data_IF_386510461285
#
_entry.id   IF_386510461285
#
_cell.length_a   1.000
_cell.length_b   1.000
_cell.length_c   1.000
_cell.angle_alpha   90.00
_cell.angle_beta   90.00
_cell.angle_gamma   90.00
#
_symmetry.space_group_name_H-M   'P 1'
#
loop_
_entity.id
_entity.type
_entity.pdbx_description
1 polymer ?
#
# COMPACT_ATOMS: atom_id res chain seq x y z
N UNK A 1 16.27 -12.97 15.30
CA UNK A 1 17.34 -12.99 14.23
C UNK A 1 17.81 -13.80 13.56
N UNK A 2 17.74 -15.24 13.97
CA UNK A 2 18.56 -16.52 13.27
C UNK A 2 17.21 -16.72 12.02
N UNK A 3 15.97 -16.53 11.94
CA UNK A 3 14.88 -17.30 11.37
C UNK A 3 15.17 -16.18 10.07
N UNK A 4 14.85 -15.08 10.43
CA UNK A 4 14.84 -14.01 8.87
C UNK A 4 16.24 -13.95 8.30
N UNK A 5 17.03 -14.50 8.42
CA UNK A 5 18.62 -14.53 7.83
C UNK A 5 18.40 -15.69 7.10
N UNK A 6 18.38 -16.72 8.03
CA UNK A 6 17.72 -17.57 7.17
C UNK A 6 17.07 -17.95 5.99
N UNK A 7 15.42 -17.31 6.09
CA UNK A 7 14.58 -16.80 4.81
C UNK A 7 15.25 -15.95 3.96
N UNK A 8 15.87 -15.09 3.95
CA UNK A 8 17.00 -14.02 3.43
C UNK A 8 17.61 -14.58 2.30
N UNK A 9 18.58 -15.86 3.15
CA UNK A 9 19.53 -16.49 2.41
C UNK A 9 19.00 -17.78 1.42
N UNK A 10 17.86 -18.23 1.91
CA UNK A 10 16.71 -18.83 0.97
C UNK A 10 16.20 -18.64 0.05
N UNK A 11 15.81 -17.58 0.33
CA UNK A 11 14.54 -16.67 -1.08
C UNK A 11 14.47 -15.75 -0.72
N UNK A 12 15.23 -14.36 -1.40
CA UNK A 12 15.17 -12.92 -1.46
C UNK A 12 13.69 -12.84 -1.38
N UNK A 13 12.72 -13.00 -2.28
CA UNK A 13 11.54 -12.76 -2.95
C UNK A 13 11.06 -12.80 -1.63
N UNK A 14 11.16 -14.37 -0.81
CA UNK A 14 10.24 -14.09 0.97
C UNK A 14 10.48 -13.22 1.48
N UNK A 15 11.54 -12.64 1.27
CA UNK A 15 12.13 -11.78 3.20
C UNK A 15 11.87 -10.59 2.22
N UNK A 16 11.78 -10.17 1.23
CA UNK A 16 10.98 -8.65 0.36
C UNK A 16 9.41 -9.08 0.36
N UNK A 17 9.27 -9.90 0.44
CA UNK A 17 7.70 -9.77 0.40
C UNK A 17 7.06 -9.39 1.76
N UNK A 18 7.79 -10.29 3.02
CA UNK A 18 7.58 -10.19 4.26
C UNK A 18 7.84 -9.08 4.99
N UNK A 19 8.91 -7.79 4.22
CA UNK A 19 9.65 -6.75 3.98
C UNK A 19 8.32 -5.67 4.40
N UNK A 20 7.49 -6.06 2.72
CA UNK A 20 6.79 -5.08 2.33
C UNK A 20 5.31 -5.09 3.25
N UNK A 21 4.85 -6.74 3.26
CA UNK A 21 3.80 -7.03 4.18
C UNK A 21 3.97 -6.05 5.57
N UNK A 22 4.92 -5.19 5.93
CA UNK A 22 5.08 -4.68 7.56
C UNK A 22 4.44 -3.65 7.49
N UNK A 23 3.98 -3.43 6.17
CA UNK A 23 3.82 -1.84 5.92
C UNK A 23 2.40 -1.45 4.82
N UNK A 24 1.39 -2.56 4.55
CA UNK A 24 0.25 -3.20 4.46
C UNK A 24 -0.57 -3.47 5.78
N UNK A 25 -2.02 -3.51 6.08
CA UNK A 25 -2.93 -3.80 6.99
C UNK A 25 -2.10 -6.14 6.67
N UNK A 26 -2.34 -6.28 8.76
CA UNK A 26 -1.82 -7.45 9.01
C UNK A 26 -2.93 -8.59 8.67
N UNK A 27 -4.19 -8.28 8.16
CA UNK A 27 -5.18 -9.11 7.88
C UNK A 27 -5.50 -8.60 6.07
N UNK A 28 -5.97 -9.81 5.53
CA UNK A 28 -6.18 -10.44 4.43
C UNK A 28 -5.55 -9.48 3.15
N UNK A 29 -4.65 -10.29 3.26
CA UNK A 29 -3.58 -10.53 2.10
C UNK A 29 -3.45 -11.66 1.09
N UNK A 30 -4.07 -11.22 -0.06
CA UNK A 30 -4.38 -12.17 -1.07
C UNK A 30 -3.63 -11.79 -1.91
N UNK A 31 -3.96 -12.89 -3.07
CA UNK A 31 -2.43 -13.27 -4.15
C UNK A 31 -2.70 -11.72 -5.61
N UNK A 32 -3.69 -10.99 -5.84
CA UNK A 32 -4.21 -9.78 -6.15
C UNK A 32 -3.41 -8.51 -5.72
N UNK A 33 -3.38 -8.43 -4.50
CA UNK A 33 -2.44 -7.73 -4.05
C UNK A 33 -1.17 -8.05 -4.29
N UNK A 34 -0.57 -9.05 -4.73
CA UNK A 34 0.76 -9.06 -5.37
C UNK A 34 1.31 -9.57 -6.21
N UNK A 35 0.29 -9.89 -7.41
CA UNK A 35 0.79 -9.81 -8.82
C UNK A 35 0.80 -8.29 -9.09
N UNK A 36 0.53 -7.29 -8.73
CA UNK A 36 0.93 -5.29 -8.84
C UNK A 36 2.59 -5.65 -8.48
N UNK A 37 2.89 -6.15 -7.82
CA UNK A 37 4.58 -6.13 -7.30
C UNK A 37 5.41 -7.21 -7.93
N UNK A 38 5.18 -8.32 -8.40
CA UNK A 38 5.99 -9.37 -8.53
C UNK A 38 6.26 -9.60 -10.25
N UNK A 39 7.19 -9.31 -11.24
CA UNK A 39 7.85 -9.87 -11.97
C UNK A 39 7.50 -11.50 -12.39
N UNK A 40 6.37 -12.11 -12.32
CA UNK A 40 6.61 -13.45 -12.27
C UNK A 40 5.78 -14.08 -11.09
N UNK A 41 4.69 -15.07 -11.57
CA UNK A 41 3.69 -15.74 -10.71
C UNK A 41 4.70 -16.62 -9.73
N UNK A 42 5.17 -17.25 -10.31
CA UNK A 42 5.65 -18.67 -9.98
C UNK A 42 6.89 -18.55 -8.61
N UNK A 43 7.51 -17.38 -8.81
CA UNK A 43 8.23 -17.04 -7.65
C UNK A 43 7.59 -16.33 -6.35
N UNK A 44 6.39 -15.51 -6.87
CA UNK A 44 5.50 -15.47 -5.58
C UNK A 44 5.17 -16.32 -5.01
N UNK A 45 4.57 -17.41 -5.26
CA UNK A 45 3.95 -18.70 -4.92
C UNK A 45 5.30 -19.56 -4.25
N UNK A 46 6.45 -19.80 -4.52
CA UNK A 46 8.03 -20.40 -3.66
C UNK A 46 7.87 -19.34 -2.72
N UNK A 47 8.20 -18.03 -2.99
CA UNK A 47 8.14 -17.09 -1.04
C UNK A 47 7.09 -17.06 -0.23
N UNK A 48 5.65 -17.58 -1.19
CA UNK A 48 4.28 -17.68 -0.07
C UNK A 48 4.55 -19.16 0.64
N UNK A 49 4.74 -19.87 0.10
CA UNK A 49 5.15 -21.29 0.71
C UNK A 49 5.94 -21.38 1.34
N UNK A 50 7.25 -20.72 1.17
CA UNK A 50 8.18 -20.73 2.76
C UNK A 50 8.13 -20.10 3.39
N UNK A 51 7.23 -18.65 3.36
CA UNK A 51 6.99 -18.16 4.56
C UNK A 51 5.31 -18.78 5.75
N UNK A 52 5.10 -19.59 4.70
CA UNK A 52 3.90 -20.57 5.42
C UNK A 52 4.77 -21.72 6.46
N UNK A 53 5.60 -22.08 5.92
CA UNK A 53 6.59 -23.21 5.96
C UNK A 53 7.17 -22.60 7.75
N UNK A 54 7.82 -21.73 7.66
CA UNK A 54 8.20 -20.72 8.86
C UNK A 54 7.29 -20.28 9.66
N UNK A 55 6.18 -20.61 9.47
CA UNK A 55 5.18 -19.70 10.49
C UNK A 55 4.96 -18.40 10.57
N UNK A 56 5.56 -17.63 9.31
CA UNK A 56 5.78 -16.59 9.68
C UNK A 56 4.25 -15.59 8.75
N UNK A 57 4.08 -16.70 8.02
CA UNK A 57 1.86 -16.25 7.56
C UNK A 57 1.08 -17.53 7.96
N UNK A 58 0.28 -17.00 8.02
CA UNK A 58 -1.18 -18.28 8.58
C UNK A 58 -2.30 -18.24 7.03
N UNK A 59 -2.52 -18.90 6.56
CA UNK A 59 -3.30 -19.18 5.12
C UNK A 59 -4.96 -18.98 5.99
N UNK A 60 -5.43 -18.15 5.74
CA UNK A 60 -7.16 -18.49 6.13
C UNK A 60 -7.82 -18.52 5.01
N UNK A 61 -8.55 -19.87 4.90
CA UNK A 61 -9.20 -20.52 4.09
C UNK A 61 -10.13 -19.78 3.26
N UNK A 62 -10.25 -20.49 1.51
CA UNK A 62 -11.76 -20.79 1.03
C UNK A 62 -11.18 -21.51 0.37
N UNK A 63 -12.53 -22.72 0.24
CA UNK A 63 -12.36 -23.82 -0.99
C UNK A 63 -12.33 -24.06 -1.99
N UNK A 64 -11.76 -22.80 -2.59
CA UNK A 64 -11.14 -22.76 -3.99
C UNK A 64 -9.72 -21.83 -3.89
N UNK A 65 -8.81 -22.86 -3.04
CA UNK A 65 -7.18 -22.17 -3.90
C UNK A 65 -6.98 -20.69 -4.21
N UNK A 66 -7.88 -19.91 -3.99
CA UNK A 66 -7.43 -18.71 -3.23
C UNK A 66 -7.80 -18.64 -2.03
N UNK A 67 -6.43 -18.85 -1.20
CA UNK A 67 -6.61 -18.60 -0.09
C UNK A 67 -5.89 -17.41 0.78
N UNK A 68 -6.54 -16.04 1.64
CA UNK A 68 -6.33 -14.75 1.99
C UNK A 68 -5.29 -15.63 2.71
N UNK A 69 -4.48 -14.52 3.65
CA UNK A 69 -2.99 -15.08 4.18
C UNK A 69 -3.08 -13.27 5.11
N UNK A 70 -2.68 -13.55 6.47
CA UNK A 70 -2.72 -12.61 7.72
C UNK A 70 -1.28 -13.28 7.99
N UNK A 71 -0.91 -12.29 9.04
CA UNK A 71 0.27 -12.34 9.62
C UNK A 71 -0.06 -11.61 11.26
N UNK A 72 0.66 -12.27 12.16
CA UNK A 72 0.15 -12.41 13.61
C UNK A 72 0.59 -11.33 13.93
N UNK A 73 0.11 -10.26 14.60
CA UNK A 73 0.63 -9.11 14.63
C UNK A 73 2.26 -8.31 15.32
N UNK A 74 2.27 -9.65 16.55
CA UNK A 74 3.81 -9.73 16.94
C UNK A 74 5.02 -9.69 15.31
N UNK A 75 4.56 -10.43 15.02
CA UNK A 75 6.14 -10.86 13.40
C UNK A 75 5.43 -9.53 12.61
N UNK A 76 4.05 -8.89 12.50
CA UNK A 76 3.96 -7.65 11.96
C UNK A 76 4.80 -6.25 12.18
N UNK A 77 4.84 -6.40 13.42
CA UNK A 77 5.51 -5.46 14.25
C UNK A 77 7.06 -5.75 14.23
N UNK A 78 7.43 -6.97 14.47
CA UNK A 78 9.54 -7.33 14.49
C UNK A 78 9.54 -6.95 12.79
N UNK A 79 8.61 -7.67 11.77
CA UNK A 79 9.14 -7.34 10.56
C UNK A 79 9.95 -5.94 10.36
N UNK A 80 8.52 -5.15 10.58
CA UNK A 80 8.68 -3.47 10.46
C UNK A 80 10.28 -3.14 11.78
N UNK A 81 10.69 -3.48 12.32
CA UNK A 81 11.03 -3.04 13.39
C UNK A 81 12.68 -3.71 12.98
N UNK A 82 12.89 -4.92 12.04
CA UNK A 82 14.18 -5.05 11.77
C UNK A 82 14.42 -4.38 10.39
N UNK A 83 14.15 -3.91 9.88
CA UNK A 83 13.92 -2.44 9.12
C UNK A 83 15.24 -1.46 9.56
N UNK A 84 16.08 -1.04 8.94
CA UNK A 84 16.37 0.18 8.72
C UNK A 84 15.83 1.17 8.05
N UNK A 85 16.18 2.42 8.34
CA UNK A 85 14.77 3.45 7.87
C UNK A 85 14.97 4.00 6.43
N UNK A 86 15.85 3.41 5.72
CA UNK A 86 15.79 3.19 4.07
C UNK A 86 15.12 2.19 3.56
N UNK A 87 15.30 0.89 4.06
CA UNK A 87 14.22 -0.01 4.25
C UNK A 87 13.42 -0.12 4.44
N UNK A 88 12.84 0.69 5.61
CA UNK A 88 11.16 1.06 5.95
C UNK A 88 10.81 1.72 4.57
N UNK A 89 11.37 2.98 4.31
CA UNK A 89 10.81 3.93 3.22
C UNK A 89 10.57 3.38 2.01
N UNK A 90 11.67 2.36 1.91
CA UNK A 90 11.72 1.75 -0.05
C UNK A 90 10.49 1.13 0.35
N UNK A 91 9.97 -0.13 1.29
CA UNK A 91 8.96 -0.71 1.52
C UNK A 91 7.90 -0.06 1.17
N UNK A 92 7.42 0.66 2.28
CA UNK A 92 6.19 1.85 1.99
C UNK A 92 6.02 1.98 0.99
N UNK A 93 7.30 2.74 0.04
CA UNK A 93 6.85 3.17 -1.56
C UNK A 93 6.12 2.00 -2.21
N UNK A 94 6.25 0.51 -2.00
CA UNK A 94 6.22 -0.27 -2.66
C UNK A 94 5.29 -1.01 -2.51
N UNK A 95 4.56 -0.62 -1.04
CA UNK A 95 3.60 -0.80 -0.42
C UNK A 95 2.45 -0.43 -0.73
N UNK A 96 2.52 1.21 -0.75
CA UNK A 96 1.61 1.97 -1.67
C UNK A 96 1.59 1.79 -3.18
N UNK A 97 2.40 1.41 -3.67
CA UNK A 97 2.38 1.01 -4.91
C UNK A 97 1.13 0.25 -5.22
N UNK A 98 1.65 -1.12 -4.47
CA UNK A 98 1.02 -2.21 -4.67
C UNK A 98 -0.81 -1.94 -4.46
N UNK A 99 -1.35 -1.18 -3.56
CA UNK A 99 -2.41 -0.80 -3.08
C UNK A 99 -2.79 -0.28 -3.86
N UNK A 100 -2.22 1.07 -4.83
CA UNK A 100 -2.29 1.53 -5.80
C UNK A 100 -2.68 1.25 -7.08
N UNK A 101 -2.38 -0.05 -7.51
CA UNK A 101 -2.58 -0.83 -8.81
C UNK A 101 -3.55 -1.74 -8.44
N UNK A 102 -3.87 -2.12 -7.18
CA UNK A 102 -4.89 -3.45 -6.57
C UNK A 102 -6.20 -2.82 -6.48
N UNK A 103 -6.44 -1.40 -7.29
CA UNK A 103 -7.90 -0.79 -6.80
C UNK A 103 -8.58 -1.18 -7.93
N UNK A 104 -9.71 -1.55 -7.98
CA UNK A 104 -10.66 -1.78 -8.81
C UNK A 104 -11.04 -0.69 -9.94
N UNK A 105 -10.75 -0.63 -11.29
CA UNK A 105 -11.68 0.33 -12.03
C UNK A 105 -13.18 0.34 -11.92
N UNK A 106 -13.62 1.90 -11.36
CA UNK A 106 -14.97 1.82 -11.33
C UNK A 106 -15.89 1.14 -11.97
N UNK A 107 -15.88 0.79 -13.14
CA UNK A 107 -16.52 -0.45 -13.96
C UNK A 107 -16.59 -2.05 -13.46
N UNK A 108 -15.59 -2.09 -12.55
CA UNK A 108 -14.94 -3.86 -12.34
C UNK A 108 -16.26 -4.48 -11.03
N UNK A 109 -16.92 -5.33 -11.36
CA UNK A 109 -18.08 -6.04 -11.16
C UNK A 109 -18.11 -5.84 -9.15
N UNK A 110 -16.66 -6.25 -9.07
CA UNK A 110 -16.90 -6.44 -7.87
C UNK A 110 -15.85 -5.30 -6.88
N UNK A 111 -16.04 -3.93 -7.41
CA UNK A 111 -15.72 -2.70 -7.15
C UNK A 111 -15.80 -2.45 -5.57
N UNK A 112 -17.11 -2.68 -4.68
CA UNK A 112 -17.34 -2.83 -3.33
C UNK A 112 -16.11 -3.18 -2.70
N UNK A 113 -16.40 -4.29 -3.18
CA UNK A 113 -15.71 -5.96 -1.95
C UNK A 113 -14.27 -5.56 -2.32
N UNK A 114 -14.29 -4.81 -2.99
CA UNK A 114 -12.21 -4.36 -3.18
C UNK A 114 -11.66 -3.56 -2.56
N UNK A 115 -12.78 -2.65 -2.85
CA UNK A 115 -12.34 -1.27 -1.84
C UNK A 115 -13.05 -1.33 -0.53
N UNK A 116 -13.47 -2.41 0.26
CA UNK A 116 -13.95 -2.29 1.49
C UNK A 116 -12.35 -2.92 1.64
N UNK A 117 -11.77 -4.24 1.00
CA UNK A 117 -10.56 -5.17 1.38
C UNK A 117 -9.47 -4.26 1.07
N UNK A 118 -9.43 -3.49 0.54
CA UNK A 118 -8.26 -2.19 0.09
C UNK A 118 -8.19 -1.13 1.47
N UNK A 119 -8.87 -1.10 1.88
CA UNK A 119 -8.99 0.17 2.56
C UNK A 119 -8.30 0.09 3.81
N UNK A 120 -8.15 -1.59 4.92
CA UNK A 120 -7.38 -1.60 6.21
C UNK A 120 -5.59 -1.19 5.45
N UNK A 121 -5.40 -1.43 4.03
CA UNK A 121 -4.08 -1.58 3.96
C UNK A 121 -4.26 -0.25 3.33
N UNK A 122 -4.83 1.02 3.09
CA UNK A 122 -4.65 1.96 2.62
C UNK A 122 -4.26 2.96 4.14
N UNK A 123 -5.21 2.70 4.54
CA UNK A 123 -4.67 3.36 6.68
C UNK A 123 -3.36 2.87 6.80
N UNK A 124 -2.92 1.96 6.77
CA UNK A 124 -2.22 1.52 7.28
C UNK A 124 -0.77 1.97 6.51
N UNK A 125 -0.47 2.48 5.73
CA UNK A 125 0.46 3.08 4.47
C UNK A 125 0.46 4.43 5.05
N UNK A 126 -0.83 4.88 5.19
CA UNK A 126 -1.58 6.31 5.59
C UNK A 126 -0.47 6.58 6.66
N UNK A 127 -1.05 5.92 7.85
CA UNK A 127 -0.02 5.78 9.08
C UNK A 127 1.31 5.96 9.08
N UNK A 128 1.84 4.72 8.43
CA UNK A 128 3.67 5.15 8.17
C UNK A 128 3.89 5.96 7.22
N UNK A 129 3.11 6.65 6.70
CA UNK A 129 3.69 7.56 5.51
C UNK A 129 3.30 9.22 6.77
N UNK A 130 2.96 8.71 7.70
CA UNK A 130 3.12 10.16 8.31
C UNK A 130 4.08 10.19 9.68
N UNK A 131 4.79 8.79 10.05
CA UNK A 131 5.37 8.50 10.56
C UNK A 131 6.78 8.93 10.14
N UNK A 132 6.91 9.15 8.80
CA UNK A 132 8.26 9.89 8.22
C UNK A 132 8.49 11.39 7.87
N UNK A 133 7.20 12.11 8.28
CA UNK A 133 7.16 13.62 8.29
C UNK A 133 8.52 14.12 8.85
N UNK A 134 9.08 15.35 8.04
CA UNK A 134 9.97 16.06 8.83
C UNK A 134 10.97 15.79 8.11
N UNK A 135 11.52 14.47 7.29
CA UNK A 135 13.22 14.67 6.35
C UNK A 135 12.95 14.24 5.35
N UNK A 136 13.01 15.28 4.18
CA UNK A 136 13.00 15.13 2.45
C UNK A 136 12.68 13.50 2.40
N UNK A 137 11.10 13.42 1.88
CA UNK A 137 10.62 12.73 1.23
C UNK A 137 10.61 12.96 -0.16
N UNK A 138 11.83 11.92 -0.62
CA UNK A 138 11.99 11.64 -1.92
C UNK A 138 10.68 11.06 -2.83
N UNK A 139 9.99 11.99 -3.16
CA UNK A 139 8.72 11.58 -3.50
C UNK A 139 9.08 10.67 -5.10
N UNK A 140 10.05 10.20 -5.98
CA UNK A 140 10.51 10.00 -7.35
C UNK A 140 10.06 8.90 -7.28
N UNK A 141 9.67 9.02 -8.83
CA UNK A 141 8.80 8.28 -9.72
C UNK A 141 7.48 7.35 -9.66
N UNK A 142 6.43 8.35 -10.48
CA UNK A 142 5.72 7.79 -11.26
C UNK A 142 4.12 7.22 -10.48
N UNK A 143 4.64 6.22 -9.71
CA UNK A 143 3.53 5.06 -9.13
C UNK A 143 2.88 5.78 -7.77
N UNK A 144 3.16 6.47 -7.05
CA UNK A 144 2.31 6.93 -6.08
C UNK A 144 0.95 7.68 -6.60
N UNK A 145 1.13 7.97 -7.26
CA UNK A 145 0.59 9.10 -8.38
C UNK A 145 -1.10 8.44 -8.34
N UNK A 146 -1.06 7.08 -8.69
CA UNK A 146 -2.32 6.14 -9.54
C UNK A 146 -2.92 5.71 -7.79
N UNK A 147 -1.70 5.01 -6.62
CA UNK A 147 -2.05 4.92 -5.03
C UNK A 147 -3.14 6.06 -4.93
N UNK A 148 -2.66 7.35 -5.10
CA UNK A 148 -3.46 9.03 -4.44
C UNK A 148 -4.75 8.77 -5.64
N UNK A 149 -4.70 8.57 -6.56
CA UNK A 149 -5.87 8.77 -7.15
C UNK A 149 -6.97 7.52 -6.83
N UNK A 150 -6.06 6.61 -6.08
CA UNK A 150 -6.92 5.77 -5.98
C UNK A 150 -7.81 6.17 -5.15
N UNK A 151 -6.86 6.45 -3.52
CA UNK A 151 -7.12 6.69 -2.10
C UNK A 151 -8.50 7.83 -2.00
N UNK A 152 -8.41 8.75 -3.21
CA UNK A 152 -9.16 9.79 -3.69
C UNK A 152 -11.06 9.09 -3.68
N UNK A 153 -10.61 7.82 -4.71
CA UNK A 153 -11.70 7.10 -4.91
C UNK A 153 -12.69 6.28 -3.99
N UNK A 154 -11.65 5.99 -3.17
CA UNK A 154 -12.09 4.90 -1.97
C UNK A 154 -12.35 5.81 -1.07
N UNK A 155 -11.88 7.06 -0.94
CA UNK A 155 -12.46 7.76 0.33
C UNK A 155 -13.68 8.46 0.21
N UNK A 156 -13.51 9.08 -1.28
CA UNK A 156 -14.77 9.91 -1.52
C UNK A 156 -16.08 9.11 -1.66
N UNK A 157 -16.24 7.85 -2.34
CA UNK A 157 -17.25 6.84 -2.07
C UNK A 157 -17.64 5.98 -0.92
N UNK A 158 -16.91 6.56 0.56
CA UNK A 158 -17.19 6.40 1.70
C UNK A 158 -17.58 7.47 2.73
N UNK A 159 -17.39 8.45 2.05
CA UNK A 159 -18.12 10.09 2.73
C UNK A 159 -17.10 10.74 3.59
N UNK A 160 -15.60 10.22 3.46
CA UNK A 160 -14.46 10.75 3.46
C UNK A 160 -13.50 11.60 3.35
N UNK A 161 -14.00 12.73 2.60
CA UNK A 161 -13.31 13.36 1.87
C UNK A 161 -12.24 14.33 2.28
N UNK A 162 -12.73 14.70 3.45
CA UNK A 162 -11.38 15.08 4.10
C UNK A 162 -10.30 14.41 4.91
N UNK A 163 -10.52 13.02 5.04
CA UNK A 163 -9.30 12.09 4.63
C UNK A 163 -8.46 11.74 3.76
N UNK A 164 -9.52 12.19 2.51
CA UNK A 164 -8.70 12.28 1.21
C UNK A 164 -8.14 13.38 0.84
N UNK A 165 -8.86 14.31 1.35
CA UNK A 165 -7.94 16.18 1.25
C UNK A 165 -6.36 15.95 1.91
N UNK A 166 -6.38 15.93 3.21
CA UNK A 166 -5.84 15.64 3.62
C UNK A 166 -3.83 14.72 3.46
N UNK A 167 -4.47 14.24 2.57
CA UNK A 167 -3.82 12.34 2.12
C UNK A 167 -2.95 13.72 0.93
N UNK A 168 -3.75 13.99 0.18
CA UNK A 168 -3.19 14.71 -1.16
C UNK A 168 -2.61 15.77 -0.65
N UNK A 169 -3.32 16.82 0.29
CA UNK A 169 -2.06 17.53 0.53
C UNK A 169 -0.78 17.16 1.08
N UNK A 170 -0.58 16.10 1.58
CA UNK A 170 0.79 15.38 1.90
C UNK A 170 1.54 15.49 0.48
N UNK A 171 0.65 14.58 -0.02
CA UNK A 171 1.33 14.01 -1.57
C UNK A 171 2.15 15.39 -2.09
N UNK A 172 1.10 16.54 -2.28
CA UNK A 172 1.57 17.86 -2.59
C UNK A 172 2.78 18.68 -2.75
N UNK A 173 2.80 18.80 -0.73
CA UNK A 173 3.97 19.06 -0.50
C UNK A 173 5.27 18.05 -0.59
N UNK A 174 5.38 16.69 -0.99
CA UNK A 174 6.42 16.09 -1.58
C UNK A 174 6.66 16.30 -3.02
N UNK A 175 5.67 16.60 -3.84
CA UNK A 175 6.02 17.25 -5.51
C UNK A 175 6.47 18.55 -5.64
N UNK A 176 5.89 19.54 -4.43
CA UNK A 176 6.17 20.75 -5.08
C UNK A 176 7.86 20.88 -4.27
N UNK A 177 8.59 20.33 -3.87
CA UNK A 177 9.97 19.99 -3.37
C UNK A 177 10.97 19.19 -4.50
N UNK A 178 10.51 18.37 -4.96
CA UNK A 178 10.78 18.16 -6.12
C UNK A 178 10.28 17.94 -7.74
N UNK A 179 9.56 18.60 -7.80
CA UNK A 179 8.83 18.57 -9.28
C UNK A 179 8.46 20.20 -9.71
N UNK A 180 9.45 20.33 -10.64
CA UNK A 180 8.45 21.52 -11.16
C UNK A 180 7.10 22.11 -11.69
N UNK A 181 6.33 23.36 -10.92
CA UNK A 181 4.86 23.64 -11.08
C UNK A 181 3.96 23.26 -12.30
N UNK A 182 4.81 23.00 -13.70
CA UNK A 182 4.35 22.10 -14.77
C UNK A 182 3.79 21.00 -14.68
N UNK A 183 4.84 20.31 -14.09
CA UNK A 183 4.44 18.82 -14.14
C UNK A 183 3.21 17.79 -13.79
N UNK A 184 3.00 17.32 -14.52
CA UNK A 184 1.43 16.97 -14.98
C UNK A 184 1.36 16.07 -13.81
N UNK A 185 2.07 15.34 -12.65
CA UNK A 185 2.10 14.85 -11.73
C UNK A 185 1.32 15.96 -10.45
N UNK A 186 2.00 17.27 -10.51
CA UNK A 186 1.81 17.92 -9.61
C UNK A 186 0.43 18.76 -9.92
N UNK A 187 -0.10 19.33 -11.19
CA UNK A 187 -0.86 19.58 -11.74
C UNK A 187 -1.99 18.70 -11.70
N UNK A 188 -2.24 17.38 -11.51
CA UNK A 188 -3.14 16.52 -11.18
C UNK A 188 -3.33 15.91 -9.74
N UNK A 189 -2.56 16.19 -8.99
CA UNK A 189 -2.79 16.54 -7.51
C UNK A 189 -3.79 17.61 -7.12
N UNK A 190 -3.11 18.72 -7.71
CA UNK A 190 -3.63 19.76 -6.89
C UNK A 190 -5.35 20.02 -7.55
N UNK A 191 -6.03 19.18 -8.81
CA UNK A 191 -6.93 19.28 -9.44
C UNK A 191 -8.12 18.07 -8.67
N UNK A 192 -7.66 17.37 -7.96
CA UNK A 192 -7.97 16.41 -7.25
C UNK A 192 -8.01 17.12 -5.61
N UNK A 193 -7.58 18.15 -5.35
CA UNK A 193 -7.75 18.78 -3.90
C UNK A 193 -8.74 19.58 -4.34
N UNK A 194 -8.83 20.17 -5.13
CA UNK A 194 -9.98 21.39 -5.43
C UNK A 194 -11.43 20.24 -5.97
N UNK A 195 -11.51 19.37 -6.52
CA UNK A 195 -12.30 18.17 -6.75
C UNK A 195 -13.11 18.06 -5.31
N UNK A 196 -12.00 17.32 -4.60
CA UNK A 196 -12.82 16.83 -2.68
C UNK A 196 -13.45 18.15 -2.38
N UNK A 197 -12.60 19.59 -2.33
CA UNK A 197 -12.94 20.54 -1.45
C UNK A 197 -14.72 20.78 -1.96
N UNK A 198 -14.63 20.94 -3.67
CA UNK A 198 -15.77 21.33 -4.27
C UNK A 198 -17.29 20.08 -3.37
N UNK A 199 -16.58 18.51 -3.34
CA UNK A 199 -17.92 17.53 -3.62
C UNK A 199 -17.82 17.52 -1.90
N UNK A 200 -17.32 18.06 -0.84
CA UNK A 200 -17.33 18.34 0.57
C UNK A 200 -18.35 19.44 0.92
N UNK A 201 -18.00 20.35 0.08
CA UNK A 201 -18.72 21.68 0.57
C UNK A 201 -19.99 21.84 0.13
N UNK A 202 -20.68 20.50 -1.14
CA UNK A 202 -21.68 19.97 -1.87
C UNK A 202 -22.35 19.53 -0.46
N UNK A 203 -21.55 18.69 0.13
CA UNK A 203 -22.20 17.77 1.66
C UNK A 203 -22.60 18.61 2.78
N UNK A 204 -22.01 18.87 2.97
CA UNK A 204 -22.33 20.61 3.60
C UNK A 204 -23.24 21.25 3.88
N UNK A 205 -23.83 21.75 2.61
CA UNK A 205 -25.05 22.29 2.56
C UNK A 205 -26.58 22.20 2.14
#
# INVERSE_FOLDING_TARGET
>A
MMLFKAIEVRNEHASNLLRLWAFVDNIDLWHGLLQASAGGGEQFLDAERLLLRYSMIEARGSVQGSGNHSIHPVVHRWTSHIQDDNGKRLFLRQAMTVVGFSGPDSKTKDYWELQRRLLPHVERCSWWAGKFQGREYDFERSNITNATHMLDLLYADQGRLGAAEAMYQRALSGFQTTLEPSDRKLQMVIGNIEHLRQANGILDA
#
